data_IF_035247420983
#
_entry.id   IF_035247420983
#
_cell.length_a   1.000
_cell.length_b   1.000
_cell.length_c   1.000
_cell.angle_alpha   90.00
_cell.angle_beta   90.00
_cell.angle_gamma   90.00
#
_symmetry.space_group_name_H-M   'P 1'
#
loop_
_entity.id
_entity.type
_entity.pdbx_description
1 polymer ?
#
# COMPACT_ATOMS: atom_id res chain seq x y z
N UNK A 1 10.75 -12.48 -1.51
CA UNK A 1 10.45 -13.00 -0.03
C UNK A 1 11.18 -14.36 0.13
N UNK A 2 11.25 -14.71 -0.53
CA UNK A 2 12.22 -16.52 -0.59
C UNK A 2 13.39 -16.45 -0.25
N UNK A 3 13.63 -15.03 -0.18
CA UNK A 3 15.39 -14.64 0.58
C UNK A 3 15.14 -14.89 2.06
N UNK A 4 13.87 -14.86 2.93
CA UNK A 4 13.67 -15.29 4.54
C UNK A 4 12.75 -16.09 4.19
N UNK A 5 12.85 -16.77 3.60
CA UNK A 5 12.13 -17.97 3.54
C UNK A 5 10.60 -18.24 3.55
N UNK A 6 10.12 -17.12 3.47
CA UNK A 6 8.31 -16.97 3.11
C UNK A 6 8.09 -16.82 1.55
N UNK A 7 7.46 -17.96 0.91
CA UNK A 7 6.99 -17.99 0.07
C UNK A 7 5.66 -17.10 -0.31
N UNK A 8 5.38 -16.39 -1.40
CA UNK A 8 4.69 -15.70 -2.07
C UNK A 8 4.58 -15.93 -3.52
N UNK A 9 5.13 -16.53 -4.43
CA UNK A 9 4.57 -16.72 -5.51
C UNK A 9 3.27 -17.26 -5.75
N UNK A 10 2.15 -17.58 -5.22
CA UNK A 10 1.04 -17.94 -5.04
C UNK A 10 -0.09 -16.59 -4.86
N UNK A 11 0.51 -15.31 -4.84
CA UNK A 11 -0.03 -14.19 -4.48
C UNK A 11 -0.11 -13.22 -5.92
N UNK A 12 -1.51 -13.18 -6.28
CA UNK A 12 -1.97 -12.84 -7.45
C UNK A 12 -1.83 -11.07 -7.36
N UNK A 13 -1.60 -10.35 -8.38
CA UNK A 13 -1.92 -9.27 -8.27
C UNK A 13 -2.98 -8.25 -8.91
N UNK A 14 -4.27 -8.11 -7.34
CA UNK A 14 -5.30 -7.80 -7.60
C UNK A 14 -5.64 -6.49 -7.72
N UNK A 15 -6.55 -5.80 -8.18
CA UNK A 15 -7.00 -4.65 -7.82
C UNK A 15 -8.14 -4.07 -7.09
N UNK A 16 -8.44 -3.40 -6.32
CA UNK A 16 -8.87 -3.40 -5.12
C UNK A 16 -10.68 -3.17 -5.12
N UNK A 17 -11.26 -4.38 -4.37
CA UNK A 17 -12.75 -5.06 -4.91
C UNK A 17 -13.31 -4.33 -3.41
N UNK A 18 -13.88 -3.58 -3.60
CA UNK A 18 -15.02 -2.61 -2.38
C UNK A 18 -15.87 -3.57 -1.73
N UNK A 19 -15.92 -4.72 -2.11
CA UNK A 19 -17.33 -5.93 -1.56
C UNK A 19 -15.79 -6.51 0.06
N UNK A 20 -14.44 -6.41 -0.68
CA UNK A 20 -13.53 -7.22 0.41
C UNK A 20 -13.42 -5.89 1.36
N UNK A 21 -13.56 -4.11 0.62
CA UNK A 21 -12.78 -3.03 2.00
C UNK A 21 -14.37 -3.33 2.43
N UNK A 22 -15.57 -2.97 2.35
CA UNK A 22 -16.55 -3.36 3.24
C UNK A 22 -16.50 -3.83 4.62
N UNK A 23 -16.02 -5.22 4.17
CA UNK A 23 -16.50 -6.32 4.81
C UNK A 23 -14.63 -6.14 5.82
N UNK A 24 -13.72 -5.50 5.42
CA UNK A 24 -12.61 -5.06 6.24
C UNK A 24 -12.69 -5.01 7.34
N UNK A 25 -12.10 -5.33 8.59
CA UNK A 25 -12.13 -4.33 9.68
C UNK A 25 -10.66 -2.99 9.86
N UNK A 26 -9.80 -3.45 9.07
CA UNK A 26 -8.94 -2.42 8.63
C UNK A 26 -7.77 -2.73 7.30
N UNK A 27 -7.71 -0.97 6.97
CA UNK A 27 -7.30 -0.84 5.56
C UNK A 27 -6.00 0.05 5.68
N UNK A 28 -5.02 -0.90 5.69
CA UNK A 28 -3.09 0.17 5.80
C UNK A 28 -3.19 0.09 4.13
N UNK A 29 -2.64 1.29 4.21
CA UNK A 29 -2.64 1.80 2.96
C UNK A 29 -0.84 2.03 2.70
N UNK A 30 0.07 1.63 1.90
CA UNK A 30 1.36 1.49 1.98
C UNK A 30 2.53 2.41 1.31
N UNK A 31 1.21 3.65 0.23
CA UNK A 31 2.07 4.12 -0.56
C UNK A 31 1.11 5.90 -0.40
N UNK A 32 1.80 7.10 -0.71
CA UNK A 32 0.80 8.04 -0.19
C UNK A 32 -0.51 8.31 -1.60
N UNK A 33 -0.10 7.72 -2.62
CA UNK A 33 -0.79 7.81 -4.19
C UNK A 33 -2.36 6.78 -3.56
N UNK A 34 -2.34 5.55 -2.82
CA UNK A 34 -2.87 4.57 -2.51
C UNK A 34 -3.68 5.46 -1.39
N UNK A 35 -3.12 6.11 -0.45
CA UNK A 35 -4.08 6.95 0.58
C UNK A 35 -4.85 7.76 -0.22
N UNK A 36 -4.81 8.46 -0.90
CA UNK A 36 -5.21 9.55 -1.92
C UNK A 36 -6.00 9.15 -2.70
N UNK A 37 -6.30 7.77 -3.17
CA UNK A 37 -7.17 7.17 -4.34
C UNK A 37 -7.85 5.95 -3.40
N UNK A 38 -7.80 5.99 -2.57
CA UNK A 38 -9.10 4.87 -1.77
C UNK A 38 -9.89 5.74 -1.59
N UNK A 39 -10.77 4.87 -1.78
CA UNK A 39 -12.35 5.03 -1.61
C UNK A 39 -13.14 5.21 -0.53
N UNK A 40 -14.24 6.07 -0.27
CA UNK A 40 -14.22 6.95 1.03
C UNK A 40 -14.86 5.10 1.65
N UNK A 41 -14.13 4.55 2.37
CA UNK A 41 -14.69 3.62 3.11
C UNK A 41 -15.43 3.70 4.65
N UNK A 42 -16.61 2.77 4.92
CA UNK A 42 -17.72 3.31 5.69
C UNK A 42 -17.19 3.18 7.13
N UNK A 43 -18.05 3.91 8.05
CA UNK A 43 -17.53 4.16 9.59
C UNK A 43 -16.83 2.77 10.43
N UNK A 44 -17.17 1.70 9.85
CA UNK A 44 -16.87 0.71 10.60
C UNK A 44 -15.13 0.05 10.36
N UNK A 45 -15.17 0.72 9.25
CA UNK A 45 -13.42 0.14 8.16
C UNK A 45 -12.63 1.22 9.10
N UNK A 46 -11.69 0.67 9.59
CA UNK A 46 -9.96 1.96 10.43
C UNK A 46 -9.34 1.92 8.93
N UNK A 47 -9.07 3.12 9.04
CA UNK A 47 -7.77 3.15 8.04
C UNK A 47 -6.68 3.84 8.67
N UNK A 48 -5.44 2.79 7.99
CA UNK A 48 -4.27 3.52 8.87
C UNK A 48 -3.31 3.53 7.58
N UNK A 49 -2.18 4.62 7.41
CA UNK A 49 -1.28 4.81 6.60
C UNK A 49 -0.02 4.75 6.80
N UNK A 50 0.88 3.46 6.63
CA UNK A 50 2.00 2.76 6.80
C UNK A 50 2.47 3.30 5.26
N UNK A 51 3.01 4.64 5.33
CA UNK A 51 4.12 4.84 4.51
C UNK A 51 5.24 4.51 3.92
N UNK A 52 5.26 3.51 3.42
CA UNK A 52 7.18 2.70 3.05
C UNK A 52 7.63 3.52 1.80
N UNK A 53 8.60 4.21 2.01
CA UNK A 53 9.75 4.72 0.99
C UNK A 53 9.94 3.97 -0.39
N UNK A 54 9.03 4.11 -1.33
CA UNK A 54 9.39 3.05 -2.61
C UNK A 54 11.08 3.32 -2.62
N UNK A 55 11.97 2.87 -2.48
CA UNK A 55 13.52 3.21 -2.84
C UNK A 55 13.86 2.40 -4.48
N UNK A 56 12.92 2.96 -5.33
CA UNK A 56 13.11 2.85 -6.67
C UNK A 56 14.60 3.51 -6.71
N UNK A 57 15.58 2.60 -7.05
CA UNK A 57 16.87 3.37 -7.47
C UNK A 57 17.01 4.21 -9.23
N UNK A 58 16.78 4.97 -8.52
CA UNK A 58 16.85 6.08 -10.32
C UNK A 58 18.21 6.89 -8.83
N UNK A 59 19.25 6.12 -9.60
CA UNK A 59 20.43 6.97 -9.82
C UNK A 59 20.60 8.58 -10.41
N UNK A 60 19.88 9.43 -9.97
CA UNK A 60 19.80 10.39 -10.34
C UNK A 60 19.94 11.58 -8.95
N UNK A 61 20.84 12.24 -8.44
CA UNK A 61 21.38 13.38 -7.67
C UNK A 61 20.56 14.32 -8.37
N UNK A 62 19.86 14.82 -7.66
CA UNK A 62 19.42 16.35 -7.56
C UNK A 62 19.30 16.57 -5.65
N UNK A 63 20.17 16.96 -4.64
CA UNK A 63 20.09 18.46 -4.02
C UNK A 63 19.38 19.11 -4.52
N UNK A 64 19.70 19.67 -3.32
CA UNK A 64 18.53 21.28 -2.73
C UNK A 64 17.00 20.48 -2.32
N UNK A 65 16.44 21.15 -1.17
CA UNK A 65 16.29 22.40 -0.54
C UNK A 65 15.15 23.23 -0.40
N UNK A 66 14.43 23.17 -0.10
CA UNK A 66 12.95 23.89 0.28
C UNK A 66 12.22 22.92 0.07
#
# INVERSE_FOLDING_TARGET
MKEVNIDITDQTSDAIDRKLLDKADLVVTLCGHANDVCPTTPPHVKRVHWGFCQKILLGTRNSNSF
#
